data_IF_871120849960
#
_entry.id   IF_871120849960
#
_cell.length_a   1.000
_cell.length_b   1.000
_cell.length_c   1.000
_cell.angle_alpha   90.00
_cell.angle_beta   90.00
_cell.angle_gamma   90.00
#
_symmetry.space_group_name_H-M   'P 1'
#
loop_
_entity.id
_entity.type
_entity.pdbx_description
1 polymer ?
#
# COMPACT_ATOMS: atom_id res chain seq x y z
N UNK A 1 0.57 -24.46 21.69
CA UNK A 1 1.37 -23.22 21.11
C UNK A 1 1.63 -24.45 19.67
N UNK A 2 1.07 -23.72 18.52
CA UNK A 2 0.62 -24.12 17.11
C UNK A 2 2.40 -23.67 16.80
N UNK A 3 3.28 -24.65 16.17
CA UNK A 3 4.22 -23.86 15.77
C UNK A 3 4.05 -23.41 14.22
N UNK A 4 4.78 -22.37 13.93
CA UNK A 4 4.22 -21.23 12.53
C UNK A 4 4.68 -21.87 11.60
N UNK A 5 4.70 -23.66 11.22
CA UNK A 5 5.06 -24.36 10.28
C UNK A 5 4.26 -24.57 9.78
N UNK A 6 2.90 -24.58 9.85
CA UNK A 6 1.68 -25.40 9.32
C UNK A 6 0.04 -24.75 8.72
N UNK A 7 0.91 -23.16 9.35
CA UNK A 7 -0.66 -21.93 9.43
C UNK A 7 -1.10 -21.59 8.04
N UNK A 8 -0.51 -21.96 6.60
CA UNK A 8 -0.61 -21.47 5.53
C UNK A 8 -1.19 -22.99 4.89
N UNK A 9 -1.17 -24.24 5.90
CA UNK A 9 -2.04 -25.17 4.61
C UNK A 9 -3.42 -25.58 4.91
N UNK A 10 -4.37 -24.49 5.62
CA UNK A 10 -5.34 -24.65 5.87
C UNK A 10 -6.04 -23.36 4.83
N UNK A 11 -6.68 -23.39 4.15
CA UNK A 11 -7.14 -22.57 2.52
C UNK A 11 -8.12 -21.47 3.84
N UNK A 12 -8.81 -21.75 4.45
CA UNK A 12 -9.59 -20.47 5.39
C UNK A 12 -8.69 -19.97 6.05
N UNK A 13 -8.16 -19.96 6.88
CA UNK A 13 -6.88 -19.51 7.62
C UNK A 13 -6.28 -18.81 7.14
N UNK A 14 -5.19 -18.94 5.86
CA UNK A 14 -4.89 -18.49 4.65
C UNK A 14 -5.83 -17.09 4.19
N UNK A 15 -6.84 -17.56 3.73
CA UNK A 15 -7.70 -16.12 3.07
C UNK A 15 -8.04 -15.30 4.44
N UNK A 16 -8.47 -15.40 5.21
CA UNK A 16 -8.38 -14.90 6.76
C UNK A 16 -7.36 -14.39 7.45
N UNK A 17 -5.79 -14.62 6.53
CA UNK A 17 -4.42 -13.97 6.75
C UNK A 17 -4.76 -13.22 6.39
N UNK A 18 -5.03 -13.03 4.78
CA UNK A 18 -4.84 -11.99 3.55
C UNK A 18 -6.07 -11.10 4.34
N UNK A 19 -7.01 -11.15 4.25
CA UNK A 19 -8.13 -10.01 4.68
C UNK A 19 -7.41 -9.35 5.87
N UNK A 20 -6.90 -9.86 6.73
CA UNK A 20 -6.71 -9.29 8.50
C UNK A 20 -5.80 -8.42 7.70
N UNK A 21 -4.97 -8.95 7.15
CA UNK A 21 -3.65 -7.85 6.47
C UNK A 21 -4.25 -6.93 5.90
N UNK A 22 -5.07 -7.23 4.59
CA UNK A 22 -6.02 -6.09 4.12
C UNK A 22 -6.61 -4.77 4.89
N UNK A 23 -7.47 -5.05 5.93
CA UNK A 23 -8.05 -4.31 6.74
C UNK A 23 -7.07 -3.71 7.32
N UNK A 24 -5.68 -4.01 8.04
CA UNK A 24 -5.08 -3.41 8.66
C UNK A 24 -4.13 -2.21 7.97
N UNK A 25 -4.57 -2.53 6.95
CA UNK A 25 -3.45 -1.74 6.00
C UNK A 25 -4.17 -0.47 5.84
N UNK A 26 -5.82 -0.93 5.18
CA UNK A 26 -7.16 -0.30 4.79
C UNK A 26 -6.85 0.95 5.88
N UNK A 27 -6.76 0.45 7.16
CA UNK A 27 -7.06 1.41 8.50
C UNK A 27 -5.98 2.20 8.71
N UNK A 28 -4.92 1.91 8.87
CA UNK A 28 -3.55 2.60 8.47
C UNK A 28 -3.71 3.77 7.49
N UNK A 29 -3.61 3.05 6.16
CA UNK A 29 -3.59 4.17 5.35
C UNK A 29 -4.73 5.31 5.01
N UNK A 30 -5.80 5.50 5.61
CA UNK A 30 -6.79 5.93 5.62
C UNK A 30 -6.48 6.91 6.99
N UNK A 31 -6.00 6.44 8.15
CA UNK A 31 -6.37 7.34 9.23
C UNK A 31 -4.68 8.15 9.57
N UNK A 32 -3.67 7.94 8.39
CA UNK A 32 -2.60 8.65 8.15
C UNK A 32 -2.81 9.55 6.88
N UNK A 33 -3.54 9.68 5.59
CA UNK A 33 -4.00 10.11 4.99
C UNK A 33 -5.30 11.59 5.84
N UNK A 34 -6.14 10.97 6.08
CA UNK A 34 -6.63 11.71 7.18
C UNK A 34 -5.64 13.19 7.95
N UNK A 35 -4.83 12.01 8.99
CA UNK A 35 -3.97 12.95 9.50
C UNK A 35 -2.80 13.82 8.71
N UNK A 36 -2.59 13.80 7.95
CA UNK A 36 -1.82 14.69 6.73
C UNK A 36 -2.79 15.92 5.99
N UNK A 37 -4.33 15.64 5.99
CA UNK A 37 -5.11 16.61 5.13
C UNK A 37 -5.77 17.41 6.54
N UNK A 38 -5.57 16.98 7.83
CA UNK A 38 -5.80 18.00 8.40
C UNK A 38 -4.64 18.98 8.98
N UNK A 39 -3.27 18.39 8.58
CA UNK A 39 -2.22 19.40 8.55
C UNK A 39 -1.65 19.90 7.30
N UNK A 40 -2.63 20.25 6.02
CA UNK A 40 -2.27 21.03 4.96
C UNK A 40 -1.48 20.23 4.15
N UNK A 41 -0.97 18.84 3.95
CA UNK A 41 0.22 18.17 3.38
C UNK A 41 -0.80 17.18 2.62
N UNK A 42 -1.75 18.09 1.70
CA UNK A 42 -2.59 17.31 0.95
C UNK A 42 -2.11 16.69 -0.22
N UNK A 43 -0.73 16.63 -0.40
CA UNK A 43 0.08 16.00 -1.75
C UNK A 43 0.50 14.90 -1.19
N UNK A 44 0.58 14.72 -0.15
CA UNK A 44 1.42 12.99 0.90
C UNK A 44 -0.03 12.63 1.01
N UNK A 45 -1.30 13.05 1.62
CA UNK A 45 -2.30 12.66 1.44
C UNK A 45 -2.93 12.06 0.26
N UNK A 46 -3.16 12.49 -0.92
CA UNK A 46 -3.67 12.29 -1.87
C UNK A 46 -2.40 10.79 -2.24
N UNK A 47 -1.31 10.45 -2.09
CA UNK A 47 -0.88 9.18 -2.40
C UNK A 47 -1.31 8.03 -1.65
N UNK A 48 -1.70 8.00 0.09
CA UNK A 48 -2.16 7.36 1.36
C UNK A 48 -3.64 7.19 0.36
N UNK A 49 -4.15 7.96 -0.25
CA UNK A 49 -5.64 8.10 -0.53
C UNK A 49 -5.63 6.81 -1.44
N UNK A 50 -4.36 7.26 -2.12
CA UNK A 50 -4.69 6.56 -4.21
C UNK A 50 -4.33 4.88 -3.57
N UNK A 51 -3.56 4.52 -2.42
CA UNK A 51 -2.91 3.36 -2.25
C UNK A 51 -4.26 2.76 -1.59
N UNK A 52 -4.64 3.28 -0.71
CA UNK A 52 -5.92 3.09 -0.06
C UNK A 52 -6.82 2.33 -0.93
N UNK A 53 -7.39 2.81 -1.97
CA UNK A 53 -7.88 2.41 -2.87
C UNK A 53 -7.76 1.40 -3.59
N UNK A 54 -6.18 0.89 -3.51
CA UNK A 54 -5.99 -0.24 -4.08
C UNK A 54 -6.07 -1.38 -2.95
N UNK A 55 -5.98 -0.89 -1.41
CA UNK A 55 -6.04 -2.36 -0.90
C UNK A 55 -7.37 -2.87 -0.81
N UNK A 56 -8.77 -1.68 -0.59
CA UNK A 56 -10.18 -1.97 -0.62
C UNK A 56 -10.24 -2.92 -2.17
N UNK A 57 -9.61 -2.16 -3.33
CA UNK A 57 -9.63 -3.63 -4.23
C UNK A 57 -9.20 -4.85 -4.27
N UNK A 58 -8.16 -4.98 -3.70
CA UNK A 58 -7.42 -6.36 -3.10
C UNK A 58 -8.47 -6.69 -1.91
N UNK A 59 -8.94 -6.14 -0.89
CA UNK A 59 -9.96 -7.08 0.00
C UNK A 59 -11.12 -7.37 -1.16
N UNK A 60 -11.88 -6.84 -1.74
CA UNK A 60 -13.03 -7.06 -2.98
C UNK A 60 -12.34 -8.39 -3.55
N UNK A 61 -11.40 -8.71 -4.07
CA UNK A 61 -10.97 -9.54 -4.81
C UNK A 61 -10.63 -11.14 -3.63
N UNK A 62 -10.53 -10.68 -2.47
CA UNK A 62 -10.53 -11.89 -1.61
C UNK A 62 -11.84 -12.11 -0.78
N UNK A 63 -12.71 -11.31 -0.58
CA UNK A 63 -14.40 -11.30 -0.29
C UNK A 63 -15.09 -11.84 -1.72
N UNK A 64 -15.21 -11.66 -2.68
CA UNK A 64 -15.40 -12.43 -3.57
C UNK A 64 -15.45 -13.77 -4.07
N UNK A 65 -13.39 -13.77 -3.34
CA UNK A 65 -13.20 -15.53 -3.52
C UNK A 65 -14.23 -15.96 -2.28
N UNK A 66 -14.76 -15.45 -1.43
CA UNK A 66 -14.88 -16.31 -0.22
C UNK A 66 -16.63 -16.59 -0.01
N UNK A 67 -16.95 -15.83 -1.38
CA UNK A 67 -18.40 -16.22 -1.35
C UNK A 67 -19.34 -17.37 0.04
N UNK A 68 -19.87 -17.41 0.90
CA UNK A 68 -20.62 -18.02 1.57
C UNK A 68 -19.42 -18.56 2.44
N UNK A 69 -18.51 -18.34 2.80
CA UNK A 69 -17.88 -18.93 4.40
C UNK A 69 -17.26 -17.72 5.20
N UNK A 70 -17.71 -17.95 6.25
CA UNK A 70 -17.48 -17.65 7.46
C UNK A 70 -15.81 -17.43 7.66
N UNK A 71 -14.92 -16.37 7.41
CA UNK A 71 -13.24 -16.57 7.95
C UNK A 71 -13.16 -16.48 9.33
N UNK A 72 -12.10 -17.73 9.63
CA UNK A 72 -11.81 -17.50 11.35
C UNK A 72 -11.35 -15.75 11.65
N UNK A 73 -11.54 -15.55 12.74
CA UNK A 73 -10.66 -14.54 13.29
C UNK A 73 -9.68 -14.50 13.37
N UNK A 74 -8.38 -14.18 12.93
CA UNK A 74 -6.65 -14.23 12.89
C UNK A 74 -5.90 -12.96 14.19
N UNK A 75 -5.68 -14.20 15.11
CA UNK A 75 -5.24 -13.24 16.04
C UNK A 75 -3.90 -12.03 15.95
N UNK A 76 -4.04 -10.93 16.59
CA UNK A 76 -3.27 -9.84 15.89
C UNK A 76 -1.29 -10.20 16.11
N UNK A 77 -1.38 -11.25 16.85
CA UNK A 77 -0.07 -11.56 17.10
C UNK A 77 0.61 -13.03 16.22
N UNK A 78 -0.13 -12.88 15.21
CA UNK A 78 0.11 -14.37 14.36
C UNK A 78 0.76 -14.12 12.97
N UNK A 79 2.08 -14.52 13.01
CA UNK A 79 2.57 -14.45 12.38
C UNK A 79 2.49 -15.50 11.21
N UNK A 80 2.14 -15.61 9.86
CA UNK A 80 1.59 -16.11 8.96
C UNK A 80 2.57 -17.18 8.39
N UNK A 81 4.26 -17.06 8.38
CA UNK A 81 5.43 -17.39 7.97
C UNK A 81 6.78 -17.06 8.99
N UNK A 82 7.67 -17.71 8.98
CA UNK A 82 8.80 -17.03 9.25
C UNK A 82 9.54 -15.46 8.73
N UNK A 83 9.21 -15.19 7.79
CA UNK A 83 9.94 -14.04 7.06
C UNK A 83 8.84 -13.00 6.68
N UNK A 84 7.70 -13.39 7.60
CA UNK A 84 6.61 -12.39 7.44
C UNK A 84 6.96 -11.04 8.23
N UNK A 85 6.90 -10.08 7.27
CA UNK A 85 6.99 -8.28 7.34
C UNK A 85 5.27 -7.81 7.43
N UNK A 86 5.10 -7.61 8.60
CA UNK A 86 3.73 -6.58 9.31
C UNK A 86 3.64 -5.57 7.93
N UNK A 87 2.82 -4.91 7.10
CA UNK A 87 2.50 -4.08 6.42
C UNK A 87 2.55 -2.61 6.86
N UNK A 88 2.38 -2.65 7.87
CA UNK A 88 2.09 -1.35 9.12
C UNK A 88 3.69 -1.20 9.66
N UNK A 89 4.64 -1.66 9.41
CA UNK A 89 6.20 -1.63 10.29
C UNK A 89 6.64 -0.72 9.31
N UNK A 90 6.24 -0.53 8.23
CA UNK A 90 6.64 0.37 7.15
C UNK A 90 6.40 2.30 7.99
N UNK A 91 5.28 2.27 8.49
CA UNK A 91 4.37 3.55 8.96
C UNK A 91 5.76 4.10 10.19
N UNK A 92 6.66 3.33 10.95
CA UNK A 92 7.20 3.57 12.38
C UNK A 92 7.74 5.21 11.67
N UNK A 93 8.05 5.12 9.99
CA UNK A 93 8.83 6.52 9.58
C UNK A 93 7.91 7.09 8.91
N UNK A 94 5.97 7.47 9.42
CA UNK A 94 5.49 7.81 8.86
C UNK A 94 5.34 9.12 9.79
N UNK A 95 5.55 10.42 9.08
CA UNK A 95 5.26 11.88 10.41
C UNK A 95 4.66 12.72 9.37
N UNK A 96 3.85 13.47 9.56
CA UNK A 96 3.11 14.90 8.91
C UNK A 96 3.74 15.22 8.04
N UNK A 97 4.99 15.99 8.61
CA UNK A 97 5.70 16.82 7.78
C UNK A 97 6.36 15.91 6.70
N UNK A 98 5.78 15.02 6.00
CA UNK A 98 6.61 13.88 5.38
C UNK A 98 6.47 14.68 3.71
N UNK A 99 7.04 14.56 2.68
CA UNK A 99 6.70 15.08 1.16
C UNK A 99 6.38 13.92 0.28
N UNK A 100 5.54 14.24 -0.73
CA UNK A 100 5.15 13.62 -1.62
C UNK A 100 5.75 12.05 -1.84
N UNK A 101 6.87 12.39 -1.97
CA UNK A 101 8.15 11.24 -2.48
C UNK A 101 8.81 10.44 -1.13
N UNK A 102 8.30 11.16 -0.26
CA UNK A 102 8.59 9.96 0.83
C UNK A 102 7.32 8.98 1.26
N UNK A 103 6.06 9.81 1.07
CA UNK A 103 4.57 9.38 0.98
C UNK A 103 4.72 8.09 -0.26
N UNK A 104 5.21 8.13 -1.66
CA UNK A 104 5.30 7.45 -2.33
C UNK A 104 6.21 5.66 -1.95
N UNK A 105 7.45 6.43 -1.27
CA UNK A 105 8.54 5.45 -1.28
C UNK A 105 7.63 4.64 0.17
N UNK A 106 7.19 5.32 1.14
CA UNK A 106 6.47 4.47 1.97
C UNK A 106 5.59 3.32 1.72
N UNK A 107 4.90 3.72 0.53
CA UNK A 107 3.10 3.14 0.16
C UNK A 107 3.92 1.98 -1.04
N UNK A 108 4.80 2.49 -1.60
CA UNK A 108 5.35 1.44 -2.46
C UNK A 108 5.78 0.28 -1.34
N UNK A 109 6.72 0.45 -0.25
CA UNK A 109 6.97 -0.58 0.67
C UNK A 109 5.73 -1.10 0.92
N UNK A 110 5.20 -0.68 1.51
CA UNK A 110 3.43 -1.37 2.05
C UNK A 110 3.19 -2.17 1.08
N UNK A 111 3.19 -1.91 -0.43
CA UNK A 111 2.57 -2.59 -1.91
C UNK A 111 3.15 -4.04 -1.89
N UNK A 112 5.12 -3.67 -1.87
CA UNK A 112 6.09 -4.71 -2.24
C UNK A 112 5.87 -5.71 -0.73
N UNK A 113 5.44 -5.97 0.45
CA UNK A 113 4.98 -6.37 1.39
C UNK A 113 3.87 -7.32 0.97
N UNK A 114 3.17 -6.88 0.77
CA UNK A 114 1.13 -7.11 0.20
C UNK A 114 2.25 -8.44 -0.89
N UNK A 115 2.42 -8.01 -1.79
CA UNK A 115 3.01 -8.52 -3.14
C UNK A 115 4.02 -10.08 -2.75
N UNK A 116 4.49 -9.84 -1.90
CA UNK A 116 5.63 -10.70 -1.23
C UNK A 116 4.74 -11.99 -0.99
N UNK A 117 4.16 -11.48 0.60
CA UNK A 117 2.98 -12.02 1.05
C UNK A 117 2.05 -12.85 -0.16
N UNK A 118 1.62 -12.85 -1.12
CA UNK A 118 0.62 -13.54 -2.43
C UNK A 118 1.66 -13.96 -2.85
N UNK A 119 3.18 -13.66 -3.45
CA UNK A 119 4.18 -14.40 -4.08
C UNK A 119 4.31 -15.74 -3.38
N UNK A 120 4.79 -15.61 -1.78
CA UNK A 120 5.17 -17.01 -1.05
C UNK A 120 3.45 -17.73 -0.85
N UNK A 121 2.53 -17.44 -0.96
CA UNK A 121 1.27 -18.47 -0.79
C UNK A 121 1.09 -18.83 -2.28
N UNK A 122 1.50 -18.10 -3.51
CA UNK A 122 1.43 -18.97 -4.72
C UNK A 122 2.45 -19.65 -4.96
N UNK A 123 3.42 -19.53 -4.06
CA UNK A 123 4.63 -20.73 -4.60
C UNK A 123 3.92 -22.01 -3.69
N UNK A 124 3.94 -21.89 -2.34
CA UNK A 124 3.19 -23.02 -1.71
C UNK A 124 2.34 -23.52 -1.84
N UNK A 125 1.15 -23.01 -2.15
CA UNK A 125 -0.23 -23.05 -2.02
C UNK A 125 -0.88 -23.66 -4.19
N UNK A 126 0.52 -23.65 -4.90
CA UNK A 126 0.23 -23.93 -6.55
C UNK A 126 -1.06 -25.25 -6.89
N UNK A 127 -1.71 -25.85 -5.98
CA UNK A 127 -2.40 -27.05 -6.43
C UNK A 127 -3.49 -26.49 -5.68
N UNK A 128 -4.20 -25.95 -4.73
CA UNK A 128 -5.15 -25.27 -4.20
C UNK A 128 -6.25 -24.56 -4.89
N UNK A 129 -7.26 -24.36 -4.54
CA UNK A 129 -9.09 -24.08 -4.55
C UNK A 129 -8.59 -22.50 -4.40
N UNK A 130 -7.60 -22.20 -3.73
CA UNK A 130 -7.06 -20.69 -3.26
C UNK A 130 -6.14 -19.98 -3.94
N UNK A 131 -5.42 -20.94 -5.03
CA UNK A 131 -4.68 -20.39 -6.26
C UNK A 131 -5.19 -19.32 -7.07
N UNK A 132 -6.59 -19.48 -7.54
CA UNK A 132 -7.10 -18.37 -8.27
C UNK A 132 -7.07 -16.93 -7.77
N UNK A 133 -7.46 -17.08 -6.19
CA UNK A 133 -7.61 -15.66 -5.47
C UNK A 133 -6.05 -15.14 -5.21
N UNK A 134 -5.45 -15.81 -4.99
CA UNK A 134 -3.93 -15.71 -4.67
C UNK A 134 -3.03 -14.91 -6.16
N UNK A 135 -3.32 -15.86 -7.49
CA UNK A 135 -2.94 -15.91 -8.33
C UNK A 135 -3.43 -13.86 -8.84
N UNK A 136 -5.21 -13.81 -8.57
CA UNK A 136 -5.80 -13.02 -8.95
C UNK A 136 -4.76 -11.50 -8.30
N UNK A 137 -4.25 -11.68 -6.86
CA UNK A 137 -3.99 -10.50 -6.43
C UNK A 137 -2.41 -10.26 -6.88
N UNK A 138 -1.76 -11.64 -6.93
CA UNK A 138 0.22 -11.13 -7.41
C UNK A 138 -0.54 -10.20 -8.38
N UNK A 139 -1.72 -10.88 -9.89
CA UNK A 139 -1.45 -10.17 -10.86
C UNK A 139 -1.89 -8.43 -10.82
N UNK A 140 -2.83 -8.20 -9.63
CA UNK A 140 -3.57 -7.35 -9.33
C UNK A 140 -2.16 -5.99 -8.81
N UNK A 141 -1.56 -6.72 -7.86
CA UNK A 141 -0.56 -6.06 -7.49
C UNK A 141 0.33 -5.20 -8.40
N UNK A 142 0.67 -6.55 -9.19
CA UNK A 142 1.67 -6.10 -10.46
C UNK A 142 1.13 -5.10 -11.04
N UNK A 143 -0.03 -5.14 -11.40
CA UNK A 143 -0.56 -3.55 -12.55
C UNK A 143 -0.99 -2.54 -12.06
N UNK A 144 -1.10 -2.48 -10.58
CA UNK A 144 -1.56 -1.60 -9.93
C UNK A 144 0.48 -1.02 -9.43
N UNK A 145 1.28 -1.90 -9.41
CA UNK A 145 2.03 -1.31 -9.09
C UNK A 145 3.08 -0.43 -10.36
N UNK A 146 2.58 -0.94 -11.51
CA UNK A 146 3.01 -0.36 -12.77
C UNK A 146 1.92 1.27 -12.76
N UNK A 147 0.96 1.21 -12.39
CA UNK A 147 0.38 2.65 -12.67
C UNK A 147 0.55 3.50 -11.13
N UNK A 148 0.94 2.90 -10.47
CA UNK A 148 1.48 4.00 -9.20
C UNK A 148 2.98 4.37 -9.61
N UNK A 149 3.51 3.64 -10.31
CA UNK A 149 4.88 4.05 -10.43
C UNK A 149 4.74 5.43 -11.86
N UNK A 150 3.85 5.35 -12.62
CA UNK A 150 3.65 6.20 -13.27
C UNK A 150 2.82 7.66 -12.83
N UNK A 151 2.09 7.59 -12.10
CA UNK A 151 1.66 8.31 -10.80
C UNK A 151 2.75 8.85 -10.43
N UNK A 152 3.24 8.50 -9.67
CA UNK A 152 4.60 9.20 -9.34
C UNK A 152 5.71 9.74 -9.97
N UNK A 153 5.74 8.91 -11.26
CA UNK A 153 6.54 10.25 -12.32
C UNK A 153 6.37 10.59 -12.87
N UNK A 154 4.88 11.41 -12.80
CA UNK A 154 4.10 12.17 -13.28
C UNK A 154 3.92 13.45 -12.24
N UNK A 155 4.16 13.00 -10.83
CA UNK A 155 4.01 14.12 -9.74
C UNK A 155 5.00 14.55 -9.56
N UNK A 156 6.48 14.27 -9.83
CA UNK A 156 7.98 14.18 -9.84
C UNK A 156 7.96 15.31 -11.35
N UNK A 157 7.47 15.28 -12.33
CA UNK A 157 7.31 15.87 -13.37
C UNK A 157 7.08 17.30 -13.42
N UNK A 158 5.39 17.48 -12.34
CA UNK A 158 4.91 18.36 -12.31
C UNK A 158 5.86 19.55 -11.33
N UNK A 159 6.27 18.63 -10.24
CA UNK A 159 7.11 19.38 -9.06
C UNK A 159 8.25 20.47 -10.23
N UNK A 160 9.36 19.31 -10.97
CA UNK A 160 10.34 20.57 -11.84
C UNK A 160 9.26 21.70 -12.51
N UNK A 161 8.19 21.46 -13.40
CA UNK A 161 7.88 22.55 -13.91
C UNK A 161 8.08 23.72 -13.16
N UNK A 162 6.81 23.49 -11.75
CA UNK A 162 6.69 24.28 -10.80
C UNK A 162 7.40 25.31 -9.98
N UNK A 163 8.85 24.27 -10.03
CA UNK A 163 9.97 25.20 -9.51
C UNK A 163 10.65 26.08 -10.67
N UNK A 164 10.85 25.59 -11.81
CA UNK A 164 11.38 26.33 -13.27
C UNK A 164 10.23 27.60 -13.31
N UNK A 165 8.95 27.58 -13.13
CA UNK A 165 8.02 28.79 -13.17
C UNK A 165 8.29 29.65 -12.25
N UNK A 166 8.81 29.35 -10.97
CA UNK A 166 9.31 29.88 -9.69
C UNK A 166 10.34 30.84 -10.03
N UNK A 167 11.37 29.98 -10.65
CA UNK A 167 12.64 30.73 -11.01
C UNK A 167 12.31 31.67 -11.99
N UNK A 168 11.34 31.64 -13.04
CA UNK A 168 10.99 32.33 -13.98
C UNK A 168 10.69 33.74 -13.22
N UNK A 169 9.75 34.05 -12.66
CA UNK A 169 8.70 34.59 -11.41
C UNK A 169 10.13 35.62 -11.10
N UNK A 170 10.68 35.23 -10.38
CA UNK A 170 12.20 35.93 -9.14
C UNK A 170 12.92 36.55 -10.30
N UNK A 171 13.37 35.86 -11.56
CA UNK A 171 14.11 36.78 -12.49
C UNK A 171 13.35 37.48 -12.95
N UNK A 172 12.17 37.95 -13.53
CA UNK A 172 11.59 38.89 -14.05
C UNK A 172 10.95 39.64 -12.79
N UNK A 173 11.01 39.59 -11.38
CA UNK A 173 11.01 40.65 -10.52
C UNK A 173 12.00 41.11 -10.16
N UNK A 174 13.20 41.04 -10.63
CA UNK A 174 14.55 42.21 -9.97
C UNK A 174 15.25 43.26 -11.08
N UNK A 175 13.82 43.40 -11.79
CA UNK A 175 14.49 44.66 -13.12
C UNK A 175 13.00 46.28 -12.68
N UNK A 176 12.83 45.50 -11.41
CA UNK A 176 11.93 47.04 -11.09
C UNK A 176 11.97 47.84 -10.15
N UNK A 177 13.51 48.05 -9.43
CA UNK A 177 14.33 48.50 -8.08
C UNK A 177 14.77 49.88 -8.71
N UNK A 178 13.98 50.98 -8.64
CA UNK A 178 14.75 52.52 -8.79
C UNK A 178 13.84 53.15 -7.78
N UNK A 179 14.82 52.99 -6.59
CA UNK A 179 14.41 54.51 -5.24
C UNK A 179 15.79 54.63 -4.99
#
# INVERSE_FOLDING_TARGET
>A
MNHPKENHLDPLRVLAMIHAMIEESIYHTETFAYTLNVHHNDKAAKVFHLICEQFKAEQGIVLNGTLNVDLPTIPPWEEPYTEYIHPSSVLIHANYLMSESEAWKLMHEMVEIHKRFYTFLCKENSVNTLFSVVDQLVNYCNDCGEKNKRLEAKAETNRSKSSEDIDIIALHSNEGGLW
#
